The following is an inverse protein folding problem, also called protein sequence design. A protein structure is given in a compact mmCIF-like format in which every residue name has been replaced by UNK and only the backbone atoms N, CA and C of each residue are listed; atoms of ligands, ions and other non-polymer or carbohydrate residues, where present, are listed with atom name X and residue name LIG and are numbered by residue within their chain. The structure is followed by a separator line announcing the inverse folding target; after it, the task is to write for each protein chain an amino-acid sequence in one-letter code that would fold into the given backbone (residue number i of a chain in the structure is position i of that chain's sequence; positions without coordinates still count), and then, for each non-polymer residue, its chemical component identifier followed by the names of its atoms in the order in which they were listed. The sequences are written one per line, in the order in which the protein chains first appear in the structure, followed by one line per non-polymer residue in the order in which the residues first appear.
data_IF_488480144018
#
_entry.id   IF_488480144018
#
_cell.length_a   1.000
_cell.length_b   1.000
_cell.length_c   1.000
_cell.angle_alpha   90.00
_cell.angle_beta   90.00
_cell.angle_gamma   90.00
#
_symmetry.space_group_name_H-M   'P 1'
#
loop_
_entity.id
_entity.type
_entity.pdbx_description
1 polymer ?
#
# COMPACT_ATOMS: atom_id res chain seq x y z
N UNK A 1 12.90 -13.19 -4.20
CA UNK A 1 12.22 -12.38 -5.12
C UNK A 1 10.92 -12.01 -4.68
N UNK A 2 9.95 -13.20 -4.78
CA UNK A 2 8.78 -13.41 -4.92
C UNK A 2 8.54 -13.79 -3.01
N UNK A 3 9.34 -14.08 -2.57
CA UNK A 3 9.62 -14.50 -0.72
C UNK A 3 9.05 -12.96 -0.30
N UNK A 4 10.35 -12.26 -0.83
CA UNK A 4 10.19 -10.41 -0.56
C UNK A 4 9.21 -9.84 -0.67
N UNK A 5 8.68 -9.70 -2.14
CA UNK A 5 7.49 -8.99 -2.48
C UNK A 5 6.35 -9.30 -1.57
N UNK A 6 5.96 -10.77 -1.04
CA UNK A 6 4.92 -11.58 -0.40
C UNK A 6 4.64 -11.02 0.78
N UNK A 7 5.81 -10.80 1.60
CA UNK A 7 6.38 -9.82 2.56
C UNK A 7 5.97 -8.23 2.89
N UNK A 8 6.66 -7.23 1.80
CA UNK A 8 6.53 -6.22 1.58
C UNK A 8 5.05 -5.99 1.34
N UNK A 9 4.32 -6.69 0.53
CA UNK A 9 2.85 -6.80 0.46
C UNK A 9 1.96 -6.95 1.48
N UNK A 10 2.29 -7.53 2.46
CA UNK A 10 1.85 -8.11 3.70
C UNK A 10 2.11 -6.78 4.56
N UNK A 11 3.64 -6.08 4.46
CA UNK A 11 3.56 -4.67 5.27
C UNK A 11 2.82 -3.86 4.42
N UNK A 12 2.78 -3.63 3.00
CA UNK A 12 1.66 -2.48 2.66
C UNK A 12 0.83 -2.73 3.00
N UNK A 13 0.15 -3.67 2.98
CA UNK A 13 -1.29 -3.44 3.77
C UNK A 13 -1.67 -2.95 5.01
N UNK A 14 -0.36 -3.77 6.14
CA UNK A 14 -0.59 -3.39 7.11
C UNK A 14 -0.52 -1.53 7.24
N UNK A 15 0.03 -1.36 6.73
CA UNK A 15 0.81 0.32 6.89
C UNK A 15 -0.67 1.16 6.24
N UNK A 16 -1.15 0.38 5.24
CA UNK A 16 -2.68 1.26 4.52
C UNK A 16 -3.12 1.47 5.18
N UNK A 17 -3.73 0.15 6.29
CA UNK A 17 -4.80 0.31 7.28
C UNK A 17 -4.46 1.13 8.36
N UNK A 18 -3.26 1.69 8.85
CA UNK A 18 -3.10 2.86 9.72
C UNK A 18 -3.05 3.76 9.18
N UNK A 19 -2.94 3.89 7.89
CA UNK A 19 -2.76 5.91 7.26
C UNK A 19 -4.08 5.88 7.31
N UNK A 20 -5.31 4.60 7.22
CA UNK A 20 -6.50 5.28 6.88
C UNK A 20 -6.77 5.60 8.39
N UNK A 21 -6.88 4.35 9.85
CA UNK A 21 -7.20 4.10 10.60
C UNK A 21 -6.41 5.93 11.07
N UNK A 22 -5.80 6.55 10.89
CA UNK A 22 -5.14 7.64 11.24
C UNK A 22 -5.93 8.83 10.69
N UNK A 23 -6.66 9.07 9.92
CA UNK A 23 -7.26 9.49 8.84
C UNK A 23 -8.72 9.88 9.44
N UNK A 24 -9.31 8.78 10.22
CA UNK A 24 -10.18 8.58 10.82
C UNK A 24 -9.96 8.91 12.32
N UNK A 25 -9.09 8.81 12.52
CA UNK A 25 -8.92 9.06 14.29
C UNK A 25 -8.38 9.71 14.80
N UNK A 26 -7.66 10.32 13.42
CA UNK A 26 -6.99 11.85 13.97
C UNK A 26 -8.18 13.57 14.29
N UNK A 27 -8.36 13.84 15.10
CA UNK A 27 -8.62 15.19 15.17
C UNK A 27 -8.61 16.26 14.13
N UNK A 28 -9.36 16.93 13.63
CA UNK A 28 -9.17 18.02 12.54
C UNK A 28 -8.43 18.63 13.05
N UNK A 29 -7.91 19.32 14.01
CA UNK A 29 -7.00 20.10 14.67
C UNK A 29 -5.99 19.69 14.74
N UNK A 30 -5.52 18.66 14.50
CA UNK A 30 -4.49 17.30 14.64
C UNK A 30 -3.45 18.95 13.85
N UNK A 31 -2.11 19.22 15.07
CA UNK A 31 -0.79 19.67 14.49
C UNK A 31 -0.27 19.51 13.01
N UNK A 32 0.40 20.29 12.30
CA UNK A 32 0.78 20.29 11.07
C UNK A 32 1.66 19.21 10.34
N UNK A 33 2.49 18.92 11.62
CA UNK A 33 3.27 18.02 11.53
C UNK A 33 2.90 16.15 11.83
N UNK A 34 1.46 15.97 12.54
CA UNK A 34 1.14 14.96 12.21
C UNK A 34 0.57 14.57 10.64
N UNK A 35 -0.27 15.49 9.72
CA UNK A 35 -0.62 15.88 8.67
C UNK A 35 0.91 15.42 8.01
N UNK A 36 1.58 15.39 8.21
CA UNK A 36 3.25 15.41 7.13
C UNK A 36 3.91 14.04 7.31
N UNK A 37 3.32 13.92 8.52
CA UNK A 37 4.00 12.18 9.00
C UNK A 37 2.74 11.60 8.24
N UNK A 38 1.94 11.54 8.30
CA UNK A 38 0.62 10.45 7.39
C UNK A 38 0.94 10.75 5.87
N UNK A 39 1.09 12.37 5.35
CA UNK A 39 1.70 12.14 4.12
C UNK A 39 3.04 11.59 3.89
N UNK A 40 4.03 11.34 4.55
CA UNK A 40 5.51 10.58 4.32
C UNK A 40 4.95 9.22 4.05
N UNK A 41 4.54 8.94 5.32
CA UNK A 41 3.62 7.28 5.22
C UNK A 41 2.83 7.06 4.45
N UNK A 42 2.34 7.73 3.66
CA UNK A 42 1.76 7.70 2.74
C UNK A 42 2.57 7.26 1.13
N UNK A 43 2.97 8.36 0.93
CA UNK A 43 4.47 8.01 -0.18
C UNK A 43 5.08 6.97 0.14
N UNK A 44 5.71 6.66 1.40
CA UNK A 44 6.28 5.69 1.31
C UNK A 44 5.72 3.88 0.95
N UNK A 45 4.07 4.35 2.06
CA UNK A 45 3.37 2.80 1.24
C UNK A 45 3.29 2.84 -0.35
N UNK A 46 3.39 3.73 -1.24
CA UNK A 46 3.01 4.19 -2.50
C UNK A 46 4.03 3.41 -2.97
N UNK A 47 5.05 3.71 -3.01
CA UNK A 47 6.68 3.58 -3.51
C UNK A 47 7.11 1.91 -2.99
N UNK A 48 6.64 1.41 -2.22
CA UNK A 48 6.88 0.26 -1.67
C UNK A 48 5.18 -0.98 -2.56
N UNK A 49 4.40 -0.63 -2.39
CA UNK A 49 3.24 -1.08 -3.50
C UNK A 49 3.70 -0.85 -5.07
N UNK A 50 4.36 -0.48 -5.45
CA UNK A 50 4.77 -0.28 -6.54
C UNK A 50 6.19 -1.17 -6.91
N UNK A 51 7.07 -1.38 -5.74
CA UNK A 51 7.93 -2.15 -5.56
C UNK A 51 7.35 -4.22 -5.48
N UNK A 52 6.73 -4.17 -4.68
CA UNK A 52 5.41 -5.42 -4.88
C UNK A 52 4.89 -5.37 -6.22
N UNK A 53 3.99 -4.62 -6.48
CA UNK A 53 3.37 -5.06 -8.01
C UNK A 53 4.35 -5.27 -8.97
N UNK A 54 5.42 -5.06 -9.39
CA UNK A 54 6.72 -5.29 -10.07
C UNK A 54 7.34 -6.79 -9.81
N UNK A 55 7.21 -6.97 -8.70
CA UNK A 55 8.04 -8.05 -8.37
C UNK A 55 6.50 -9.33 -8.30
N UNK A 56 5.65 -8.71 -8.16
CA UNK A 56 4.50 -9.74 -8.19
C UNK A 56 4.22 -10.54 -9.65
N UNK A 57 4.46 -8.97 -10.85
CA UNK A 57 4.17 -9.50 -12.48
C UNK A 57 5.57 -10.20 -12.44
N UNK A 58 6.61 -10.17 -12.23
CA UNK A 58 7.74 -11.01 -12.51
C UNK A 58 7.94 -12.31 -12.12
N UNK A 59 7.38 -11.86 -10.88
CA UNK A 59 7.01 -13.81 -10.18
C UNK A 59 6.16 -14.27 -10.48
N UNK A 60 5.26 -13.78 -11.31
CA UNK A 60 3.93 -14.88 -11.98
C UNK A 60 4.74 -15.57 -13.10
N UNK A 61 5.75 -14.58 -14.17
CA UNK A 61 6.20 -15.60 -15.10
C UNK A 61 7.62 -15.85 -14.71
N UNK A 62 8.76 -15.70 -14.17
CA UNK A 62 9.79 -16.45 -13.31
C UNK A 62 9.76 -17.29 -12.16
N UNK A 63 8.71 -17.33 -11.37
CA UNK A 63 8.49 -18.16 -10.19
C UNK A 63 7.82 -19.27 -9.98
N UNK A 64 8.60 -20.34 -9.59
CA UNK A 64 7.92 -21.55 -9.12
C UNK A 64 6.60 -21.27 -8.34
N UNK A 65 6.70 -19.88 -7.32
CA UNK A 65 6.09 -19.74 -6.66
C UNK A 65 4.96 -18.73 -6.99
N UNK A 66 4.26 -19.37 -7.97
CA UNK A 66 2.92 -18.89 -8.90
C UNK A 66 1.93 -17.99 -7.55
N UNK A 67 1.29 -18.97 -6.74
CA UNK A 67 0.17 -18.38 -6.21
C UNK A 67 0.42 -17.26 -5.30
N UNK A 68 2.14 -17.52 -4.48
CA UNK A 68 2.41 -16.31 -3.75
C UNK A 68 2.36 -15.02 -4.48
N UNK A 69 2.77 -15.29 -5.67
CA UNK A 69 3.18 -13.59 -6.91
C UNK A 69 1.69 -13.74 -6.59
N UNK A 70 0.83 -13.90 -7.52
CA UNK A 70 -0.56 -13.86 -7.45
C UNK A 70 -1.23 -13.19 -6.48
N UNK A 71 -1.34 -13.76 -5.69
CA UNK A 71 -1.77 -13.04 -4.13
C UNK A 71 -0.81 -11.63 -3.77
N UNK A 72 0.30 -11.32 -4.07
CA UNK A 72 0.92 -10.14 -3.47
C UNK A 72 0.50 -9.57 -4.68
N UNK A 73 0.45 -9.67 -5.92
CA UNK A 73 -0.43 -8.68 -7.29
C UNK A 73 -2.30 -8.04 -6.81
N UNK A 74 -2.60 -9.18 -6.21
CA UNK A 74 -4.42 -9.16 -5.43
C UNK A 74 -4.41 -7.89 -4.96
N UNK A 75 -3.19 -7.82 -3.43
CA UNK A 75 -2.97 -7.01 -2.31
C UNK A 75 -2.61 -5.59 -3.26
N UNK A 76 -1.98 -5.62 -4.05
CA UNK A 76 -1.32 -4.07 -5.08
C UNK A 76 -2.08 -3.94 -5.16
N UNK A 77 -3.11 -4.61 -6.17
CA UNK A 77 -4.09 -3.52 -6.49
C UNK A 77 -5.08 -3.11 -6.13
N UNK A 78 -5.35 -4.04 -4.72
CA UNK A 78 -6.35 -3.70 -3.64
C UNK A 78 -5.99 -2.35 -3.05
N UNK A 79 -4.52 -2.27 -2.51
CA UNK A 79 -3.99 -1.07 -2.40
C UNK A 79 -4.43 0.27 -3.28
N UNK A 80 -3.91 -0.18 -4.56
CA UNK A 80 -4.22 1.24 -5.50
C UNK A 80 -5.26 1.34 -5.56
N UNK A 81 -6.58 0.40 -5.86
CA UNK A 81 -7.91 1.16 -5.52
C UNK A 81 -8.17 1.97 -4.26
N UNK A 82 -7.68 1.44 -2.85
CA UNK A 82 -7.79 1.78 -1.94
C UNK A 82 -7.47 3.45 -1.87
N UNK A 83 -6.51 3.75 -2.56
CA UNK A 83 -5.53 4.88 -2.37
C UNK A 83 -6.37 5.75 -3.72
N UNK A 84 -7.19 5.07 -4.71
CA UNK A 84 -7.96 5.89 -6.15
C UNK A 84 -9.08 6.27 -4.98
N UNK A 85 -9.97 5.43 -4.58
CA UNK A 85 -10.89 5.86 -3.49
C UNK A 85 -10.54 7.34 -2.52
N UNK A 86 -9.46 6.77 -2.01
CA UNK A 86 -9.21 7.89 -0.89
C UNK A 86 -9.46 9.51 -1.61
N UNK A 87 -7.96 9.38 -3.03
CA UNK A 87 -8.10 10.76 -3.55
C UNK A 87 -9.89 11.20 -4.22
N UNK A 88 -10.19 10.52 -4.56
CA UNK A 88 -11.92 10.79 -5.20
C UNK A 88 -12.49 11.61 -4.16
N UNK A 89 -12.67 10.91 -3.07
CA UNK A 89 -13.31 11.60 -1.71
C UNK A 89 -12.48 12.75 -1.34
N UNK A 90 -11.13 13.10 -1.41
CA UNK A 90 -10.11 14.24 -0.81
C UNK A 90 -10.49 15.20 -1.71
N UNK A 91 -10.87 15.63 -3.03
CA UNK A 91 -11.36 15.95 -4.49
C UNK A 91 -12.71 16.62 -4.35
N UNK A 92 -13.63 15.78 -3.55
CA UNK A 92 -14.81 16.52 -3.42
C UNK A 92 -15.61 17.35 -2.70
#
# INVERSE_FOLDING_TARGET
MTRFGFRLAGISLLLVMLIFAAGFFLPEDSGEWLDLVVLAMAGVNVIANFVVFYFAIIGLFKSSLKWRALFSLLIALAIFALYLIAIAFASS
#
